data_IF_741982175942
#
_entry.id   IF_741982175942
#
_cell.length_a   1.000
_cell.length_b   1.000
_cell.length_c   1.000
_cell.angle_alpha   90.00
_cell.angle_beta   90.00
_cell.angle_gamma   90.00
#
_symmetry.space_group_name_H-M   'P 1'
#
loop_
_entity.id
_entity.type
_entity.pdbx_description
1 polymer ?
#
# COMPACT_ATOMS: atom_id res chain seq x y z
N UNK A 1 3.24 -3.95 5.69
CA UNK A 1 2.38 -3.86 4.41
C UNK A 1 1.47 -2.78 4.20
N UNK A 2 1.25 -1.96 3.33
CA UNK A 2 1.06 -0.72 3.71
C UNK A 2 -0.31 -0.22 2.88
N UNK A 3 -1.17 0.48 2.16
CA UNK A 3 -2.21 0.78 1.30
C UNK A 3 -2.11 1.79 0.93
N UNK A 4 -1.80 2.66 -0.10
CA UNK A 4 -1.97 4.38 -0.65
C UNK A 4 -2.51 3.86 -1.87
N UNK A 5 -2.62 5.34 -1.95
CA UNK A 5 -2.86 6.01 -3.48
C UNK A 5 -1.90 6.41 -4.50
N UNK A 6 -1.98 5.43 -5.81
CA UNK A 6 -0.75 5.90 -6.86
C UNK A 6 -2.01 6.70 -8.00
N UNK A 7 -1.08 7.47 -8.11
CA UNK A 7 -1.59 8.67 -9.13
C UNK A 7 -3.01 9.19 -9.01
N UNK A 8 -3.38 9.19 -7.97
CA UNK A 8 -4.46 10.24 -7.44
C UNK A 8 -5.77 8.94 -8.30
N UNK A 9 -5.99 8.02 -8.45
CA UNK A 9 -6.73 7.13 -9.37
C UNK A 9 -6.56 5.40 -8.60
N UNK A 10 -5.81 4.92 -8.42
CA UNK A 10 -5.60 3.60 -8.13
C UNK A 10 -5.08 3.30 -6.54
N UNK A 11 -5.92 2.67 -5.59
CA UNK A 11 -5.19 2.27 -4.08
C UNK A 11 -4.32 0.76 -4.72
N UNK A 12 -3.36 0.75 -3.78
CA UNK A 12 -2.36 0.08 -4.34
C UNK A 12 -2.26 -0.95 -2.88
N UNK A 13 -2.11 -2.36 -2.54
CA UNK A 13 -1.34 -2.66 -1.16
C UNK A 13 0.05 -2.81 -1.64
N UNK A 14 1.04 -2.70 -0.62
CA UNK A 14 2.15 -2.80 -0.78
C UNK A 14 2.97 -3.67 -0.20
N UNK A 15 3.54 -4.60 -0.27
CA UNK A 15 4.43 -5.42 0.69
C UNK A 15 6.18 -4.82 0.68
N UNK A 16 6.74 -3.91 1.79
CA UNK A 16 8.22 -3.80 1.24
C UNK A 16 9.01 -4.09 2.79
N UNK A 17 9.90 -4.16 2.70
CA UNK A 17 11.28 -4.07 3.63
C UNK A 17 11.75 -3.39 4.03
N UNK A 18 12.86 -2.92 5.07
CA UNK A 18 13.55 -1.80 5.68
C UNK A 18 14.97 -2.48 5.85
N UNK A 19 15.39 -3.04 4.66
CA UNK A 19 16.80 -3.46 4.69
C UNK A 19 17.98 -2.71 5.53
N UNK A 20 17.98 -1.34 5.29
CA UNK A 20 19.08 -0.32 5.90
C UNK A 20 18.09 0.85 5.99
N UNK A 21 18.51 1.62 6.90
CA UNK A 21 17.83 2.56 7.79
C UNK A 21 17.83 3.70 6.09
N UNK A 22 16.30 4.39 6.50
CA UNK A 22 16.25 5.06 4.77
C UNK A 22 15.96 4.80 3.97
N UNK A 23 16.49 2.87 3.83
CA UNK A 23 15.92 2.63 2.41
C UNK A 23 14.51 1.57 2.47
N UNK A 24 13.72 1.81 1.87
CA UNK A 24 12.35 0.68 1.44
C UNK A 24 12.75 0.01 0.42
N UNK A 25 12.88 -1.35 0.37
CA UNK A 25 12.38 -1.93 -0.72
C UNK A 25 10.84 -2.47 -0.79
N UNK A 26 10.53 -2.55 -2.35
CA UNK A 26 9.26 -2.86 -2.37
C UNK A 26 9.18 -4.16 -3.02
N UNK A 27 8.63 -5.34 -2.14
CA UNK A 27 8.74 -6.89 -2.61
C UNK A 27 7.67 -6.93 -3.15
N UNK A 28 6.59 -6.30 -3.27
CA UNK A 28 5.00 -6.81 -4.27
C UNK A 28 4.70 -4.99 -4.16
N UNK A 29 3.48 -5.13 -5.11
CA UNK A 29 2.99 -4.07 -5.04
C UNK A 29 1.52 -4.24 -5.88
N UNK A 30 0.21 -4.57 -5.50
CA UNK A 30 -0.81 -4.86 -6.32
C UNK A 30 -1.72 -4.01 -5.86
N UNK A 31 -3.17 -3.59 -7.43
CA UNK A 31 -4.00 -3.11 -6.76
C UNK A 31 -4.84 -3.80 -5.54
N UNK A 32 -5.40 -2.86 -4.81
CA UNK A 32 -5.76 -3.22 -3.46
C UNK A 32 -7.57 -3.71 -3.77
N UNK A 33 -7.91 -5.19 -3.44
CA UNK A 33 -9.12 -5.51 -3.30
C UNK A 33 -10.63 -4.17 -2.89
N UNK A 34 -12.01 -4.78 -3.20
CA UNK A 34 -12.50 -4.11 -2.54
C UNK A 34 -12.62 -3.61 -1.31
N UNK A 35 -12.43 -4.78 -0.25
CA UNK A 35 -12.14 -4.66 0.53
C UNK A 35 -11.35 -3.57 1.62
N UNK A 36 -9.88 -4.07 0.69
CA UNK A 36 -9.12 -3.37 1.30
C UNK A 36 -9.28 -1.67 1.19
N UNK A 37 -9.46 -1.88 -0.34
CA UNK A 37 -9.92 -0.32 -0.58
C UNK A 37 -10.82 0.41 0.29
N UNK A 38 -11.75 -0.42 0.56
CA UNK A 38 -12.95 0.51 1.41
C UNK A 38 -12.05 0.87 2.88
N UNK A 39 -11.39 -0.21 3.65
CA UNK A 39 -10.86 -0.26 4.32
C UNK A 39 -9.88 1.29 4.85
N UNK A 40 -8.99 1.65 3.13
CA UNK A 40 -7.54 2.50 3.21
C UNK A 40 -9.43 3.91 3.15
N UNK A 41 -10.03 4.02 2.57
CA UNK A 41 -10.95 4.78 2.28
C UNK A 41 -11.54 5.35 3.49
N UNK A 42 -12.37 4.43 4.49
CA UNK A 42 -12.75 4.49 5.77
C UNK A 42 -11.64 5.08 6.89
N UNK A 43 -10.36 5.10 6.94
CA UNK A 43 -9.72 5.61 7.50
C UNK A 43 -8.94 4.40 8.61
N UNK A 44 -9.56 3.52 8.31
CA UNK A 44 -9.38 2.39 9.29
C UNK A 44 -7.40 1.80 8.60
N UNK A 45 -6.63 2.07 9.59
CA UNK A 45 -5.41 1.50 9.04
C UNK A 45 -4.83 0.11 9.33
#
# INVERSE_FOLDING_TARGET
HILGLAGGVVVLLVAHTYPEEGVARIVSARKATRLERRAYEDGDP
#
